data_IF_524803089526
#
_entry.id   IF_524803089526
#
_cell.length_a   1.000
_cell.length_b   1.000
_cell.length_c   1.000
_cell.angle_alpha   90.00
_cell.angle_beta   90.00
_cell.angle_gamma   90.00
#
_symmetry.space_group_name_H-M   'P 1'
#
loop_
_entity.id
_entity.type
_entity.pdbx_description
1 polymer ?
#
# COMPACT_ATOMS: atom_id res chain seq x y z
N UNK A 1 -3.46 -4.06 -11.86
CA UNK A 1 -3.63 -3.04 -10.69
C UNK A 1 -2.37 -2.92 -10.17
N UNK A 2 -1.26 -3.13 -10.28
CA UNK A 2 0.20 -2.62 -10.14
C UNK A 2 0.03 -1.03 -10.64
N UNK A 3 -0.29 -1.11 -12.46
CA UNK A 3 0.05 0.35 -13.06
C UNK A 3 -1.46 1.10 -12.89
N UNK A 4 -2.34 1.05 -11.85
CA UNK A 4 -3.40 1.97 -11.20
C UNK A 4 -2.97 2.58 -9.92
N UNK A 5 -1.95 1.59 -9.11
CA UNK A 5 -1.49 1.87 -7.62
C UNK A 5 -0.26 3.23 -7.87
N UNK A 6 -0.11 2.93 -9.13
CA UNK A 6 1.43 3.39 -9.37
C UNK A 6 0.98 5.26 -9.99
N UNK A 7 0.00 5.06 -10.53
CA UNK A 7 -0.79 6.29 -11.35
C UNK A 7 -1.56 7.01 -10.28
N UNK A 8 -2.22 6.27 -9.13
CA UNK A 8 -2.60 6.83 -8.15
C UNK A 8 -1.68 7.26 -6.87
N UNK A 9 -0.40 7.18 -7.03
CA UNK A 9 0.15 7.26 -5.91
C UNK A 9 0.62 9.03 -6.70
N UNK A 10 0.79 9.29 -7.97
CA UNK A 10 1.10 10.33 -8.59
C UNK A 10 -0.02 11.23 -7.97
N UNK A 11 -1.05 11.54 -7.95
CA UNK A 11 -2.29 12.10 -7.45
C UNK A 11 -2.44 11.99 -6.01
N UNK A 12 -1.94 11.39 -5.32
CA UNK A 12 -1.94 11.49 -3.80
C UNK A 12 -0.77 12.68 -3.25
N UNK A 13 -1.60 12.99 -2.80
CA UNK A 13 -0.85 14.50 -1.89
C UNK A 13 -0.37 14.13 -0.82
N UNK A 14 -0.81 13.48 -0.06
CA UNK A 14 -0.62 12.72 1.33
C UNK A 14 1.11 11.91 1.35
N UNK A 15 0.79 11.25 0.12
CA UNK A 15 2.37 10.54 -0.48
C UNK A 15 3.02 11.19 -0.80
N UNK A 16 3.13 12.77 -1.58
CA UNK A 16 3.98 13.46 -1.92
C UNK A 16 4.18 14.36 -0.33
N UNK A 17 3.60 14.81 0.24
CA UNK A 17 4.00 15.26 1.69
C UNK A 17 4.73 14.39 2.52
N UNK A 18 4.77 13.06 2.26
CA UNK A 18 5.69 12.17 3.24
C UNK A 18 6.97 12.05 1.96
N UNK A 19 6.87 12.29 0.66
CA UNK A 19 8.33 12.17 0.07
C UNK A 19 9.02 13.63 0.12
N UNK A 20 8.46 14.88 0.44
CA UNK A 20 9.40 15.83 0.96
C UNK A 20 9.65 15.95 2.47
N UNK A 21 8.89 15.56 3.25
CA UNK A 21 9.63 15.03 4.39
C UNK A 21 10.47 14.16 4.99
N UNK A 22 10.60 13.21 3.91
CA UNK A 22 11.53 12.42 3.47
C UNK A 22 13.18 12.17 4.55
N UNK A 23 13.08 11.50 4.70
CA UNK A 23 14.45 11.44 6.04
C UNK A 23 15.19 10.04 5.70
N UNK A 24 16.99 10.10 5.06
CA UNK A 24 17.72 8.81 4.95
C UNK A 24 17.19 7.66 5.69
N UNK A 25 16.60 7.97 7.30
CA UNK A 25 16.48 6.78 8.02
C UNK A 25 15.25 6.24 7.62
N UNK A 26 14.02 6.76 6.89
CA UNK A 26 12.99 6.18 7.15
C UNK A 26 12.94 4.65 6.01
N UNK A 27 13.74 4.50 5.28
CA UNK A 27 13.85 3.08 4.55
C UNK A 27 12.67 3.32 3.47
N UNK A 28 12.29 4.89 2.99
CA UNK A 28 11.51 4.80 1.92
C UNK A 28 12.27 5.24 1.05
N UNK A 29 12.26 5.07 -0.16
CA UNK A 29 12.89 5.19 -1.58
C UNK A 29 12.03 5.69 -2.73
N UNK A 30 12.49 6.90 -3.71
CA UNK A 30 11.78 6.85 -4.90
C UNK A 30 12.05 6.07 -6.10
N UNK A 31 11.74 6.05 -6.62
CA UNK A 31 12.15 4.87 -7.88
C UNK A 31 12.39 6.02 -9.36
N UNK A 32 13.18 5.51 -10.38
CA UNK A 32 12.89 6.56 -11.53
C UNK A 32 11.79 6.59 -12.23
N UNK A 33 9.97 5.59 -11.96
CA UNK A 33 9.31 6.02 -11.77
C UNK A 33 8.62 6.88 -11.33
N UNK A 34 9.39 7.74 -10.50
CA UNK A 34 8.34 8.43 -9.07
C UNK A 34 7.76 7.51 -8.39
N UNK A 35 7.87 6.30 -7.97
CA UNK A 35 6.78 5.78 -7.28
C UNK A 35 7.51 5.45 -6.04
N UNK A 36 6.59 5.79 -4.85
CA UNK A 36 7.40 5.38 -3.76
C UNK A 36 7.22 4.03 -3.19
N UNK A 37 8.58 2.92 -2.63
CA UNK A 37 8.69 2.07 -1.93
C UNK A 37 9.27 2.61 -0.39
N UNK A 38 8.62 1.38 0.09
CA UNK A 38 9.19 1.23 1.63
C UNK A 38 9.86 0.00 1.31
N UNK A 39 11.63 0.30 1.66
CA UNK A 39 12.47 -1.35 1.34
C UNK A 39 11.77 -2.24 -0.11
N UNK A 40 11.43 -3.42 0.16
CA UNK A 40 11.40 -4.08 -1.20
C UNK A 40 9.68 -4.16 -1.26
N UNK A 41 8.72 -3.05 -0.59
CA UNK A 41 7.34 -2.59 -0.73
C UNK A 41 6.52 -1.77 -1.23
N UNK A 42 5.83 -1.98 -1.86
CA UNK A 42 5.04 -0.72 -2.66
C UNK A 42 4.33 0.09 -2.07
N UNK A 43 4.24 0.88 -1.57
CA UNK A 43 3.13 2.01 -1.14
C UNK A 43 1.80 2.28 -2.17
N UNK A 44 0.56 1.69 -0.83
CA UNK A 44 -0.60 2.06 -1.52
C UNK A 44 -1.27 3.20 -1.21
N UNK A 45 -1.93 4.30 -2.15
CA UNK A 45 -2.32 5.12 -1.68
C UNK A 45 -3.55 4.99 -0.75
N UNK A 46 -3.76 5.85 -0.18
CA UNK A 46 -5.21 5.51 0.82
C UNK A 46 -6.65 5.68 -0.12
N UNK A 47 -6.60 4.81 -0.98
CA UNK A 47 -7.37 5.29 -2.25
C UNK A 47 -8.54 4.36 -1.84
N UNK A 48 -10.38 4.49 -1.85
CA UNK A 48 -11.02 3.42 -1.27
C UNK A 48 -11.29 2.54 -2.88
N UNK A 49 -11.08 3.10 -3.57
CA UNK A 49 -11.40 1.84 -4.96
C UNK A 49 -10.50 1.40 -5.10
N UNK A 50 -8.92 2.16 -4.77
CA UNK A 50 -7.80 0.89 -5.00
C UNK A 50 -7.67 -0.39 -3.67
N UNK A 51 -8.69 0.13 -2.28
CA UNK A 51 -8.87 -1.14 -1.76
C UNK A 51 -9.61 -1.93 -1.84
N UNK A 52 -11.28 -1.40 -2.57
CA UNK A 52 -11.92 -2.29 -3.03
C UNK A 52 -11.43 -3.40 -4.22
N UNK A 53 -10.56 -2.71 -4.87
CA UNK A 53 -9.71 -3.59 -6.29
C UNK A 53 -8.77 -4.72 -5.65
N UNK A 54 -8.26 -4.30 -4.57
CA UNK A 54 -7.46 -5.32 -4.14
C UNK A 54 -7.95 -6.24 -3.13
N UNK A 55 -9.25 -5.93 -2.39
CA UNK A 55 -9.54 -6.87 -1.61
C UNK A 55 -10.62 -7.66 -2.62
N UNK A 56 -10.86 -7.16 -4.10
CA UNK A 56 -11.80 -7.89 -4.89
C UNK A 56 -10.27 -9.14 -5.46
N UNK A 57 -9.91 -8.96 -5.95
CA UNK A 57 -8.36 -9.76 -6.25
C UNK A 57 -8.38 -10.62 -5.60
N UNK A 58 -8.06 -10.28 -3.94
CA UNK A 58 -7.95 -11.26 -2.84
C UNK A 58 -9.15 -12.31 -2.55
N UNK A 59 -10.08 -11.90 -2.75
CA UNK A 59 -11.47 -12.35 -2.86
C UNK A 59 -11.92 -13.70 -3.96
N UNK A 60 -10.92 -13.22 -5.42
CA UNK A 60 -11.48 -13.97 -6.31
C UNK A 60 -10.42 -15.18 -6.32
N UNK A 61 -9.35 -14.95 -5.50
CA UNK A 61 -8.21 -16.58 -5.20
C UNK A 61 -9.06 -17.78 -4.27
N UNK A 62 -9.83 -17.59 -3.53
CA UNK A 62 -9.94 -18.68 -2.37
C UNK A 62 -11.16 -19.00 -3.29
N UNK A 63 -11.38 -19.29 -3.79
CA UNK A 63 -12.88 -20.62 -4.43
C UNK A 63 -12.35 -21.19 -5.80
N UNK A 64 -11.08 -21.26 -5.81
CA UNK A 64 -10.24 -22.58 -6.48
C UNK A 64 -9.81 -23.80 -5.89
N UNK A 65 -9.33 -23.28 -5.29
CA UNK A 65 -8.37 -24.45 -4.13
C UNK A 65 -9.62 -24.55 -2.17
N UNK A 66 -10.74 -25.64 -2.99
CA UNK A 66 -11.54 -25.81 -1.87
C UNK A 66 -10.23 -27.05 -1.39
N UNK A 67 -10.33 -26.67 0.21
CA UNK A 67 -9.89 -27.43 1.72
C UNK A 67 -8.74 -26.71 2.19
N UNK A 68 -9.30 -26.32 3.13
CA UNK A 68 -8.94 -25.72 4.61
C UNK A 68 -7.36 -24.56 4.16
N UNK A 69 -8.70 -23.18 3.83
CA UNK A 69 -7.51 -21.77 4.31
C UNK A 69 -8.05 -21.31 5.03
N UNK A 70 -7.57 -21.32 6.53
CA UNK A 70 -8.04 -20.51 7.20
C UNK A 70 -7.36 -18.45 7.11
N UNK A 71 -8.56 -17.68 7.14
CA UNK A 71 -8.21 -16.57 6.63
C UNK A 71 -6.96 -16.13 6.95
N UNK A 72 -5.83 -16.21 6.17
CA UNK A 72 -4.84 -14.89 6.31
C UNK A 72 -5.20 -13.43 7.29
N UNK A 73 -5.01 -13.43 8.15
CA UNK A 73 -5.35 -12.13 8.93
C UNK A 73 -4.22 -11.14 8.21
N UNK A 74 -5.15 -10.44 7.34
CA UNK A 74 -4.44 -8.89 6.46
C UNK A 74 -4.20 -8.25 7.69
N UNK A 75 -2.57 -8.33 7.85
CA UNK A 75 -2.35 -7.63 8.84
C UNK A 75 -2.60 -6.06 8.91
N UNK A 76 -3.50 -5.68 9.84
CA UNK A 76 -4.11 -4.06 9.80
C UNK A 76 -3.04 -3.51 10.91
N UNK A 77 -1.75 -3.60 10.30
CA UNK A 77 -0.56 -3.00 11.10
C UNK A 77 0.29 -1.63 10.56
N UNK A 78 -0.54 -0.67 9.90
CA UNK A 78 0.41 0.01 9.41
C UNK A 78 -0.76 1.51 9.42
N UNK A 79 -1.78 1.74 10.02
CA UNK A 79 -2.15 2.87 10.28
C UNK A 79 -3.03 3.15 11.82
N UNK A 80 -2.46 2.55 13.04
CA UNK A 80 -2.79 2.50 14.03
C UNK A 80 -1.44 3.21 14.68
N UNK A 81 -0.09 2.64 14.20
CA UNK A 81 1.50 2.94 15.01
C UNK A 81 1.56 4.15 14.11
N UNK A 82 1.25 4.97 13.15
CA UNK A 82 1.74 6.12 12.72
C UNK A 82 0.57 7.11 14.09
N UNK A 83 1.02 7.21 15.10
CA UNK A 83 0.54 8.31 16.37
C UNK A 83 1.60 9.37 16.40
N UNK A 84 1.44 10.39 15.70
CA UNK A 84 1.75 11.78 15.99
C UNK A 84 1.33 11.99 17.25
N UNK A 85 2.97 11.95 17.94
CA UNK A 85 2.84 13.32 18.97
C UNK A 85 2.91 14.53 18.78
N UNK A 86 2.11 15.36 18.72
CA UNK A 86 1.73 16.66 18.94
C UNK A 86 2.95 17.29 19.48
#
# INVERSE_FOLDING_TARGET
>A
LISRIKEAQKEDIEIWTIVENLDEQTGFRLDDDDVLWQGTRLCVPNDATLRVALLTEVKIEPQRASGLLQPLDIPVWKWDEISMDF
#
